data_IF_994045518058
#
_entry.id   IF_994045518058
#
_cell.length_a   1.000
_cell.length_b   1.000
_cell.length_c   1.000
_cell.angle_alpha   90.00
_cell.angle_beta   90.00
_cell.angle_gamma   90.00
#
_symmetry.space_group_name_H-M   'P 1'
#
loop_
_entity.id
_entity.type
_entity.pdbx_description
1 polymer ?
#
# COMPACT_ATOMS: atom_id res chain seq x y z
N UNK A 1 3.97 -19.83 8.57
CA UNK A 1 3.18 -18.54 8.10
C UNK A 1 3.50 -17.32 8.98
N UNK A 2 3.02 -16.15 8.32
CA UNK A 2 3.69 -14.81 9.00
C UNK A 2 2.20 -13.83 9.29
N UNK A 3 2.37 -13.51 10.39
CA UNK A 3 1.23 -12.85 10.89
C UNK A 3 1.72 -11.61 11.29
N UNK A 4 0.43 -10.96 10.23
CA UNK A 4 0.35 -8.95 10.62
C UNK A 4 -0.47 -8.64 11.39
N UNK A 5 -0.20 -7.22 11.72
CA UNK A 5 -1.22 -6.28 12.84
C UNK A 5 -1.54 -5.23 11.85
N UNK A 6 -2.68 -4.52 12.08
CA UNK A 6 -2.80 -3.25 11.70
C UNK A 6 -3.35 -2.41 12.61
N UNK A 7 -2.56 -1.26 13.24
CA UNK A 7 -1.93 -0.28 14.22
C UNK A 7 -2.74 1.18 13.51
N UNK A 8 -3.88 1.70 13.57
CA UNK A 8 -5.10 2.78 13.27
C UNK A 8 -4.20 3.95 13.61
N UNK A 9 -4.17 4.91 12.63
CA UNK A 9 -3.39 6.24 13.10
C UNK A 9 -4.34 7.30 13.48
N UNK A 10 -5.12 6.75 14.65
CA UNK A 10 -6.02 6.83 15.27
C UNK A 10 -5.35 7.80 16.90
N UNK A 11 -4.26 7.55 17.32
CA UNK A 11 -3.76 7.78 18.73
C UNK A 11 -2.74 8.92 18.61
N UNK A 12 -2.48 9.93 19.30
CA UNK A 12 -1.52 10.68 19.53
C UNK A 12 -0.39 9.76 19.67
N UNK A 13 1.18 10.64 19.19
CA UNK A 13 1.91 9.18 19.04
C UNK A 13 2.39 8.83 20.51
N UNK A 14 2.37 9.37 21.55
CA UNK A 14 2.74 9.12 22.95
C UNK A 14 2.14 8.10 23.46
N UNK A 15 0.18 7.54 23.01
CA UNK A 15 -0.09 6.57 22.94
C UNK A 15 0.42 5.48 21.76
N UNK A 16 0.08 5.48 20.72
CA UNK A 16 0.46 4.98 19.55
C UNK A 16 1.79 4.03 19.89
N UNK A 17 2.93 4.71 19.95
CA UNK A 17 4.17 4.71 20.56
C UNK A 17 4.36 2.90 21.23
N UNK A 18 3.71 2.75 22.13
CA UNK A 18 3.99 1.52 22.94
C UNK A 18 2.96 0.42 22.09
N UNK A 19 1.68 0.54 21.22
CA UNK A 19 1.89 -0.27 20.23
C UNK A 19 1.84 -0.84 19.32
N UNK A 20 3.15 -0.29 18.85
CA UNK A 20 4.10 -0.45 17.78
C UNK A 20 5.20 -1.42 18.55
N UNK A 21 5.58 -0.94 19.64
CA UNK A 21 6.46 -1.61 20.33
C UNK A 21 5.66 -3.63 20.43
N UNK A 22 4.93 -2.93 21.43
CA UNK A 22 3.94 -4.43 21.38
C UNK A 22 4.04 -5.41 20.58
N UNK A 23 3.47 -4.51 19.23
CA UNK A 23 3.46 -5.72 18.25
C UNK A 23 4.20 -6.67 17.76
N UNK A 24 6.08 -5.91 17.75
CA UNK A 24 7.34 -6.33 17.92
C UNK A 24 7.33 -7.97 19.14
N UNK A 25 7.37 -7.13 20.07
CA UNK A 25 7.11 -7.69 21.39
C UNK A 25 6.55 -8.95 21.07
N UNK A 26 5.12 -9.29 21.21
CA UNK A 26 4.31 -10.02 20.88
C UNK A 26 4.57 -10.96 19.62
N UNK A 27 5.91 -10.87 18.59
CA UNK A 27 6.29 -11.51 17.16
C UNK A 27 5.22 -11.67 16.07
N UNK A 28 4.88 -10.40 16.37
CA UNK A 28 4.14 -10.30 14.73
C UNK A 28 5.12 -10.16 13.64
N UNK A 29 5.04 -10.37 12.36
CA UNK A 29 5.69 -10.29 11.55
C UNK A 29 5.75 -8.88 11.42
N UNK A 30 4.60 -8.43 10.57
CA UNK A 30 4.49 -7.24 9.89
C UNK A 30 3.74 -6.31 10.82
N UNK A 31 3.71 -4.63 11.25
CA UNK A 31 3.05 -3.65 11.62
C UNK A 31 2.52 -3.03 10.18
N UNK A 32 1.40 -2.67 10.22
CA UNK A 32 0.74 -2.19 8.83
C UNK A 32 -0.27 -0.74 9.64
N UNK A 33 0.40 0.23 8.68
CA UNK A 33 -1.07 0.98 9.12
C UNK A 33 -2.01 1.83 7.76
N UNK A 34 -2.88 1.86 8.28
CA UNK A 34 -4.27 2.86 6.99
C UNK A 34 -3.87 4.00 6.53
N UNK A 35 -3.45 4.49 5.13
CA UNK A 35 -3.19 5.18 4.54
C UNK A 35 -4.19 6.00 3.63
N UNK A 36 -5.10 7.20 4.50
CA UNK A 36 -6.17 7.88 4.25
C UNK A 36 -6.30 9.47 5.00
N UNK A 37 -6.86 9.84 4.45
CA UNK A 37 -6.85 11.31 4.48
C UNK A 37 -7.88 11.43 5.90
N UNK A 38 -8.93 10.69 5.92
CA UNK A 38 -9.92 10.08 6.87
C UNK A 38 -10.67 8.65 6.60
N UNK A 39 -10.68 7.67 7.16
CA UNK A 39 -11.37 6.54 7.26
C UNK A 39 -12.77 6.56 7.52
N UNK A 40 -13.19 5.88 6.26
CA UNK A 40 -14.99 5.89 6.44
C UNK A 40 -15.86 5.42 7.83
N UNK A 41 -15.07 4.10 8.50
CA UNK A 41 -15.48 3.70 9.87
C UNK A 41 -15.34 4.46 11.03
N UNK A 42 -14.20 5.81 11.16
CA UNK A 42 -14.15 6.57 12.29
C UNK A 42 -13.85 7.83 11.51
N UNK A 43 -15.05 8.47 11.30
CA UNK A 43 -14.52 9.42 10.43
C UNK A 43 -14.45 11.00 11.48
N UNK A 44 -15.07 10.66 12.56
CA UNK A 44 -14.76 11.47 13.58
C UNK A 44 -13.70 11.99 14.72
N UNK A 45 -13.08 10.36 14.71
CA UNK A 45 -11.82 10.35 15.43
C UNK A 45 -10.70 10.83 14.85
N UNK A 46 -9.39 11.44 15.54
CA UNK A 46 -8.35 11.68 15.08
C UNK A 46 -7.74 10.73 13.93
N UNK A 47 -7.49 11.26 13.10
CA UNK A 47 -6.37 10.77 12.00
C UNK A 47 -5.24 11.33 11.56
N UNK A 48 -3.88 10.51 11.97
CA UNK A 48 -2.88 11.13 11.57
C UNK A 48 -2.33 10.61 10.56
N UNK A 49 -1.19 10.97 9.85
CA UNK A 49 -0.48 10.75 8.18
C UNK A 49 0.45 9.49 8.50
N UNK A 50 -0.50 8.61 7.51
CA UNK A 50 0.84 7.35 7.28
C UNK A 50 2.20 7.45 7.63
N UNK A 51 2.99 8.13 6.38
CA UNK A 51 4.11 7.98 6.71
C UNK A 51 4.93 8.70 7.60
N UNK A 52 4.43 9.66 8.18
CA UNK A 52 5.27 10.27 9.27
C UNK A 52 5.02 8.94 10.67
N UNK A 53 4.16 8.71 11.05
CA UNK A 53 3.67 7.51 11.57
C UNK A 53 4.08 6.30 11.48
N UNK A 54 4.93 6.31 10.18
CA UNK A 54 5.68 4.95 9.79
C UNK A 54 7.27 5.08 10.47
N UNK A 55 7.25 6.68 10.17
CA UNK A 55 9.15 7.25 10.44
C UNK A 55 9.25 6.99 11.41
N UNK A 56 7.65 7.19 12.51
CA UNK A 56 8.06 7.52 14.21
C UNK A 56 8.26 5.88 14.52
N UNK A 57 7.64 4.87 13.80
CA UNK A 57 7.24 3.80 14.43
C UNK A 57 8.89 2.89 13.87
N UNK A 58 9.61 3.18 12.83
CA UNK A 58 10.87 2.76 12.62
C UNK A 58 11.98 3.16 13.60
N UNK A 59 11.55 4.39 14.50
CA UNK A 59 12.04 4.72 15.21
C UNK A 59 12.08 3.78 17.36
N UNK A 60 10.83 3.17 16.83
CA UNK A 60 10.90 2.49 18.15
C UNK A 60 10.90 0.73 17.47
N UNK A 61 10.93 0.68 16.75
CA UNK A 61 10.73 -0.99 16.36
C UNK A 61 12.92 -0.76 15.82
N UNK A 62 12.62 -2.57 15.90
CA UNK A 62 14.10 -2.69 15.00
C UNK A 62 13.92 -4.33 14.24
N UNK A 63 12.89 -5.19 14.35
CA UNK A 63 12.91 -6.22 14.20
C UNK A 63 11.58 -6.00 12.90
N UNK A 64 10.43 -5.94 13.15
CA UNK A 64 8.88 -6.08 12.71
C UNK A 64 9.71 -5.16 10.90
N UNK A 65 8.67 -5.92 10.34
CA UNK A 65 8.32 -4.69 9.01
C UNK A 65 6.99 -4.14 9.34
N UNK A 66 7.63 -2.83 8.34
CA UNK A 66 6.72 -2.10 8.57
C UNK A 66 6.34 -1.45 7.38
N UNK A 67 4.70 -0.83 7.39
CA UNK A 67 4.26 -1.10 5.82
C UNK A 67 2.62 -0.49 5.84
N UNK A 68 1.97 -0.02 4.69
CA UNK A 68 0.88 0.80 4.85
C UNK A 68 -0.04 -0.79 4.16
N UNK A 69 -1.20 0.17 4.37
CA UNK A 69 -2.68 -1.53 4.15
C UNK A 69 -3.49 -0.52 4.01
N UNK A 70 -3.62 0.49 2.94
CA UNK A 70 -2.93 0.37 1.71
C UNK A 70 -3.20 1.55 1.33
N UNK A 71 -1.56 2.46 0.87
CA UNK A 71 -1.35 3.58 -0.07
C UNK A 71 -2.30 3.66 -1.44
N UNK A 72 -2.93 4.56 -1.70
CA UNK A 72 -3.50 4.79 -3.14
C UNK A 72 -3.02 6.22 -3.89
N UNK A 73 -3.49 6.10 -5.47
CA UNK A 73 -3.28 7.31 -6.12
C UNK A 73 -4.01 8.35 -5.85
N UNK A 74 -5.09 8.33 -4.70
CA UNK A 74 -6.04 9.45 -4.36
C UNK A 74 -5.65 10.77 -4.02
N UNK A 75 -4.69 10.50 -3.65
CA UNK A 75 -3.31 12.35 -2.88
C UNK A 75 -2.25 12.01 -3.05
N UNK A 76 -1.55 11.58 -3.62
CA UNK A 76 0.15 10.97 -3.92
C UNK A 76 -0.19 10.67 -5.43
N UNK A 77 1.02 11.37 -5.71
CA UNK A 77 1.59 11.36 -6.98
C UNK A 77 3.08 10.16 -7.05
N UNK A 78 2.99 9.39 -8.13
CA UNK A 78 3.89 8.16 -7.56
C UNK A 78 5.66 9.11 -7.73
N UNK A 79 5.86 10.34 -7.87
CA UNK A 79 7.32 10.56 -7.97
C UNK A 79 7.34 10.94 -6.53
N UNK A 80 6.17 11.66 -5.71
CA UNK A 80 6.61 12.09 -4.26
C UNK A 80 6.29 10.58 -3.16
N UNK A 81 5.79 9.85 -3.79
CA UNK A 81 5.17 8.81 -3.09
C UNK A 81 6.34 7.96 -3.34
N UNK A 82 7.59 7.86 -3.90
CA UNK A 82 8.78 7.28 -4.51
C UNK A 82 9.40 7.87 -3.22
N UNK A 83 9.60 9.62 -2.82
CA UNK A 83 10.85 9.70 -2.12
C UNK A 83 10.42 9.46 -0.35
N UNK A 84 8.84 9.27 -0.35
CA UNK A 84 8.17 8.49 0.92
C UNK A 84 9.12 7.25 0.89
N UNK A 85 8.53 6.31 -0.39
CA UNK A 85 9.07 4.87 0.20
C UNK A 85 10.86 4.84 0.64
N UNK A 86 11.56 5.48 -0.32
CA UNK A 86 13.25 5.78 -0.07
C UNK A 86 13.27 6.09 0.83
N UNK A 87 12.28 7.12 1.85
CA UNK A 87 13.14 7.36 3.10
C UNK A 87 12.64 6.14 3.90
N UNK A 88 11.38 5.50 3.94
CA UNK A 88 10.95 4.62 5.10
C UNK A 88 11.83 3.34 5.00
N UNK A 89 12.44 2.86 3.49
CA UNK A 89 13.09 1.80 3.08
C UNK A 89 14.55 2.31 4.01
N UNK A 90 14.88 3.46 3.97
CA UNK A 90 16.20 3.51 5.09
C UNK A 90 16.19 3.80 6.47
N UNK A 91 15.31 4.19 6.94
CA UNK A 91 14.78 4.64 7.89
C UNK A 91 14.22 3.75 8.70
N UNK A 92 13.34 1.93 8.28
CA UNK A 92 13.60 1.02 8.66
C UNK A 92 14.97 0.01 8.44
N UNK A 93 15.52 0.38 7.84
CA UNK A 93 16.76 -0.53 7.47
C UNK A 93 16.47 -1.37 6.56
N UNK A 94 15.40 -1.23 5.52
CA UNK A 94 15.10 -2.39 4.25
C UNK A 94 13.81 -3.46 5.20
N UNK A 95 13.34 -2.90 6.20
CA UNK A 95 11.82 -3.64 6.75
C UNK A 95 10.65 -2.99 5.88
N UNK A 96 10.69 -1.57 5.52
CA UNK A 96 9.42 -1.25 4.48
C UNK A 96 8.89 -2.20 3.32
N UNK A 97 7.71 -2.28 4.04
CA UNK A 97 6.60 -3.15 3.07
C UNK A 97 5.44 -2.19 2.53
N UNK A 98 5.33 -1.83 0.91
CA UNK A 98 4.46 -1.24 0.40
C UNK A 98 3.69 -1.58 -0.03
N UNK A 99 2.52 -1.52 0.38
CA UNK A 99 0.72 -1.86 0.49
C UNK A 99 0.09 -1.31 -0.49
N UNK A 100 -0.09 -1.07 -1.87
CA UNK A 100 -0.91 -0.44 -2.64
C UNK A 100 -2.49 -0.60 -2.89
N UNK A 101 -3.17 0.38 -3.44
CA UNK A 101 -4.76 -0.46 -4.04
C UNK A 101 -5.35 1.02 -4.50
N UNK A 102 -6.36 1.05 -5.23
CA UNK A 102 -7.30 1.57 -6.03
C UNK A 102 -7.26 2.80 -5.01
N UNK A 103 -7.80 2.60 -3.85
CA UNK A 103 -8.25 3.54 -2.24
C UNK A 103 -9.81 3.91 -3.28
N UNK A 104 -10.43 4.63 -2.06
CA UNK A 104 -11.98 4.74 -2.41
C UNK A 104 -12.66 6.13 -2.70
N UNK A 105 -13.72 6.50 -2.54
CA UNK A 105 -13.88 7.75 -2.84
C UNK A 105 -13.79 8.96 -2.18
N UNK A 106 -13.92 8.54 -0.58
CA UNK A 106 -13.80 9.67 0.46
C UNK A 106 -12.55 10.78 0.55
N UNK A 107 -11.51 9.68 0.21
CA UNK A 107 -10.37 10.75 0.09
C UNK A 107 -10.12 11.15 -1.04
N UNK A 108 -10.28 10.79 -2.31
CA UNK A 108 -10.59 12.01 -3.47
C UNK A 108 -11.74 13.14 -3.37
N UNK A 109 -13.15 12.26 -2.74
CA UNK A 109 -13.93 13.75 -2.87
C UNK A 109 -13.66 14.52 -1.93
N UNK A 110 -12.98 14.34 -0.39
CA UNK A 110 -12.27 15.42 0.30
C UNK A 110 -11.41 16.46 -0.64
N UNK A 111 -11.00 16.47 -1.51
CA UNK A 111 -9.61 17.16 -2.96
C UNK A 111 -10.25 17.41 -3.66
N UNK A 112 -12.08 17.25 -3.29
CA UNK A 112 -12.82 18.00 -4.87
C UNK A 112 -12.16 17.34 -5.83
N UNK A 113 -12.07 16.04 -6.15
CA UNK A 113 -12.10 14.79 -6.88
C UNK A 113 -13.51 13.78 -6.92
N UNK A 114 -14.05 13.65 -8.27
CA UNK A 114 -15.19 12.22 -8.40
C UNK A 114 -15.15 11.48 -9.48
N UNK A 115 -14.21 10.58 -9.19
CA UNK A 115 -13.51 9.46 -9.91
C UNK A 115 -14.50 8.31 -9.77
N UNK A 116 -14.85 7.95 -10.93
CA UNK A 116 -15.28 6.52 -11.24
C UNK A 116 -14.39 5.76 -11.05
N UNK A 117 -15.10 4.61 -10.80
CA UNK A 117 -14.21 3.30 -9.98
C UNK A 117 -13.39 3.19 -11.62
N UNK A 118 -14.16 2.89 -12.65
CA UNK A 118 -13.13 2.66 -13.56
C UNK A 118 -12.02 3.96 -14.05
N UNK A 119 -11.92 4.88 -13.34
CA UNK A 119 -11.13 6.10 -13.37
C UNK A 119 -10.02 5.88 -12.63
N UNK A 120 -10.45 5.45 -11.14
CA UNK A 120 -10.03 5.38 -10.08
C UNK A 120 -8.91 3.47 -10.52
N UNK A 121 -9.32 2.88 -11.25
CA UNK A 121 -8.61 1.59 -11.33
C UNK A 121 -7.88 2.36 -12.81
N UNK A 122 -8.09 2.65 -13.58
CA UNK A 122 -7.06 3.17 -15.01
C UNK A 122 -5.64 3.98 -13.85
N UNK A 123 -5.90 4.71 -13.04
CA UNK A 123 -5.37 5.82 -12.39
C UNK A 123 -4.11 4.73 -12.09
N UNK A 124 -4.53 3.53 -10.87
CA UNK A 124 -4.18 2.93 -10.22
C UNK A 124 -2.97 2.16 -11.33
N UNK A 125 -3.18 1.89 -12.37
CA UNK A 125 -2.97 0.78 -13.33
C UNK A 125 -1.74 1.86 -14.40
N UNK A 126 -1.48 3.03 -13.68
CA UNK A 126 -0.48 4.16 -14.43
C UNK A 126 0.58 4.42 -12.85
N UNK A 127 -0.26 4.33 -12.20
CA UNK A 127 0.37 4.63 -10.32
C UNK A 127 1.57 3.51 -10.33
N UNK A 128 1.33 2.41 -10.33
CA UNK A 128 1.96 1.28 -9.79
C UNK A 128 2.97 1.02 -10.70
N UNK A 129 2.83 0.74 -12.26
CA UNK A 129 4.33 0.77 -13.43
C UNK A 129 5.51 1.83 -12.91
N UNK A 130 4.62 3.43 -12.93
CA UNK A 130 5.40 4.25 -12.72
C UNK A 130 6.15 4.29 -11.26
N UNK A 131 5.56 4.07 -10.30
CA UNK A 131 6.18 3.91 -9.12
C UNK A 131 7.25 3.10 -8.96
N UNK A 132 6.77 2.00 -9.60
CA UNK A 132 7.74 0.34 -9.70
C UNK A 132 9.46 1.09 -10.71
N UNK A 133 8.97 1.74 -11.88
CA UNK A 133 10.22 2.19 -12.83
C UNK A 133 10.94 3.51 -11.60
N UNK A 134 10.16 4.17 -11.59
CA UNK A 134 10.75 5.81 -10.37
C UNK A 134 11.82 4.51 -9.30
N UNK A 135 11.45 3.70 -8.76
CA UNK A 135 11.95 3.06 -7.46
C UNK A 135 13.37 1.81 -7.79
N UNK A 136 13.14 1.64 -9.83
CA UNK A 136 14.38 1.04 -9.90
C UNK A 136 15.57 1.70 -10.73
N UNK A 137 14.81 2.94 -11.26
CA UNK A 137 16.40 3.86 -12.20
C UNK A 137 15.79 5.63 -11.64
N UNK A 138 17.27 5.69 -12.00
CA UNK A 138 17.39 7.49 -11.96
C UNK A 138 16.99 8.27 -13.68
N UNK A 139 16.69 9.79 -13.54
CA UNK A 139 16.43 9.97 -14.75
C UNK A 139 15.51 9.77 -15.58
N UNK A 140 14.31 9.33 -14.85
CA UNK A 140 13.00 8.67 -15.37
C UNK A 140 12.42 10.27 -15.84
N UNK A 141 11.86 9.51 -17.36
CA UNK A 141 10.71 10.37 -17.84
C UNK A 141 9.40 9.62 -18.75
N UNK A 142 8.29 10.21 -17.79
CA UNK A 142 7.31 9.91 -18.50
C UNK A 142 6.01 10.48 -18.55
N UNK A 143 5.22 10.39 -19.45
CA UNK A 143 4.32 10.95 -19.83
C UNK A 143 3.10 9.94 -20.00
N UNK A 144 1.84 10.11 -19.13
CA UNK A 144 0.63 9.34 -19.02
C UNK A 144 -0.60 10.24 -19.15
N UNK A 145 -1.78 9.77 -18.96
CA UNK A 145 -2.93 10.27 -18.93
C UNK A 145 -3.10 10.84 -17.14
N UNK A 146 -2.38 10.30 -16.69
CA UNK A 146 -2.49 11.03 -15.00
C UNK A 146 -1.50 11.39 -14.23
N UNK A 147 -0.57 10.87 -15.07
CA UNK A 147 1.29 11.16 -14.36
C UNK A 147 1.93 11.94 -15.30
N UNK A 148 2.79 12.47 -15.02
CA UNK A 148 4.07 13.21 -15.94
C UNK A 148 5.36 13.65 -14.84
N UNK A 149 6.39 12.93 -15.49
CA UNK A 149 7.27 13.02 -14.86
C UNK A 149 8.77 13.46 -15.37
N UNK A 150 9.43 14.44 -15.38
CA UNK A 150 10.42 15.28 -16.24
C UNK A 150 11.80 14.78 -15.38
N UNK A 151 12.75 14.15 -15.76
CA UNK A 151 14.25 13.99 -15.36
C UNK A 151 14.13 13.16 -13.93
N UNK A 152 13.14 12.60 -13.62
CA UNK A 152 12.75 12.46 -11.96
C UNK A 152 14.11 11.45 -11.43
N UNK A 153 14.56 11.98 -10.51
CA UNK A 153 16.07 11.57 -9.98
C UNK A 153 15.39 10.65 -8.55
N UNK A 154 15.72 9.63 -8.52
CA UNK A 154 15.67 9.04 -7.35
C UNK A 154 16.93 7.93 -6.93
N UNK A 155 17.60 9.21 -6.12
CA UNK A 155 18.56 8.44 -5.35
C UNK A 155 18.72 8.72 -3.89
N UNK A 156 18.87 7.81 -3.03
CA UNK A 156 20.40 7.38 -3.45
C UNK A 156 21.06 6.03 -4.44
N UNK A 157 20.20 5.59 -4.42
CA UNK A 157 19.95 4.23 -5.60
C UNK A 157 18.83 3.88 -5.99
N UNK A 158 18.80 2.35 -6.49
CA UNK A 158 17.40 2.10 -6.93
C UNK A 158 17.14 0.51 -6.24
N UNK A 159 15.89 0.82 -5.12
CA UNK A 159 15.84 -0.15 -4.64
C UNK A 159 14.17 -1.14 -4.71
N UNK A 160 14.07 -0.82 -5.43
CA UNK A 160 12.69 -1.93 -6.33
C UNK A 160 12.77 -3.20 -5.58
N UNK A 161 13.86 -3.82 -5.91
CA UNK A 161 14.10 -5.11 -5.55
C UNK A 161 14.50 -5.57 -3.75
N UNK A 162 14.49 -4.30 -2.89
CA UNK A 162 14.35 -4.91 -1.49
C UNK A 162 13.05 -4.07 -1.10
N UNK A 163 11.86 -3.56 -1.82
CA UNK A 163 10.73 -3.30 -1.32
C UNK A 163 9.77 -3.66 -1.68
N UNK A 164 9.13 -4.69 -1.19
CA UNK A 164 8.03 -5.89 -1.69
C UNK A 164 6.47 -4.99 -1.33
N UNK A 165 6.26 -4.99 -2.96
CA UNK A 165 4.51 -4.25 -3.04
C UNK A 165 3.11 -5.45 -2.56
N UNK A 166 2.70 -5.19 -1.18
CA UNK A 166 1.45 -5.89 -0.99
C UNK A 166 0.38 -5.32 -2.23
N UNK A 167 -0.22 -5.63 -3.21
CA UNK A 167 -1.45 -5.08 -3.66
C UNK A 167 -2.41 -5.88 -3.92
N UNK A 168 -3.27 -4.89 -3.26
CA UNK A 168 -4.60 -5.02 -3.19
C UNK A 168 -5.56 -5.00 -4.47
N UNK A 169 -6.35 -6.52 -4.56
CA UNK A 169 -7.04 -6.64 -6.16
C UNK A 169 -8.13 -7.58 -5.58
N UNK A 170 -9.25 -7.09 -6.04
CA UNK A 170 -10.07 -8.15 -6.50
C UNK A 170 -10.98 -8.54 -7.53
N UNK A 171 -10.31 -7.55 -8.75
CA UNK A 171 -11.17 -7.61 -10.10
C UNK A 171 -9.99 -8.32 -10.96
N UNK A 172 -10.30 -8.59 -12.38
CA UNK A 172 -9.39 -9.10 -12.87
C UNK A 172 -8.58 -8.71 -13.31
N UNK A 173 -8.50 -7.25 -13.58
CA UNK A 173 -7.25 -5.50 -14.06
C UNK A 173 -6.59 -5.89 -12.79
N UNK A 174 -7.22 -5.29 -11.82
CA UNK A 174 -6.10 -5.62 -10.38
C UNK A 174 -4.89 -6.59 -10.35
N UNK A 175 -5.89 -7.79 -10.42
CA UNK A 175 -5.11 -9.34 -10.24
C UNK A 175 -3.85 -9.43 -10.92
N UNK A 176 -4.40 -8.83 -12.26
CA UNK A 176 -3.06 -9.08 -13.86
C UNK A 176 -1.76 -8.29 -13.11
N UNK A 177 -2.63 -6.68 -12.41
CA UNK A 177 -1.65 -5.91 -12.09
C UNK A 177 -0.89 -6.27 -10.70
N UNK A 178 -1.13 -7.33 -9.92
CA UNK A 178 -0.84 -8.23 -8.57
C UNK A 178 0.48 -8.60 -9.20
N UNK A 179 -0.62 -9.77 -10.10
CA UNK A 179 0.73 -10.77 -10.82
C UNK A 179 2.09 -10.49 -11.00
N UNK A 180 1.62 -9.32 -12.13
CA UNK A 180 3.04 -8.40 -12.97
C UNK A 180 4.14 -8.24 -12.05
N UNK A 181 3.38 -6.95 -10.89
CA UNK A 181 4.60 -5.61 -10.04
C UNK A 181 4.40 -6.63 -8.56
N UNK A 182 3.76 -7.13 -7.90
CA UNK A 182 3.26 -7.39 -6.53
C UNK A 182 4.52 -9.01 -6.00
N UNK A 183 4.79 -8.64 -4.90
CA UNK A 183 5.91 -9.72 -4.34
C UNK A 183 4.32 -10.45 -3.04
N UNK A 184 3.52 -9.83 -3.15
CA UNK A 184 2.34 -10.33 -2.35
C UNK A 184 0.84 -9.91 -2.91
N UNK A 185 -0.04 -10.46 -2.38
CA UNK A 185 -1.55 -10.09 -2.97
C UNK A 185 -1.88 -9.20 -1.88
N UNK A 186 -2.98 -8.77 -1.57
CA UNK A 186 -3.84 -8.45 -0.57
C UNK A 186 -5.62 -8.27 -0.90
N UNK A 187 -6.37 -8.88 -0.44
CA UNK A 187 -7.79 -9.05 -0.46
C UNK A 187 -8.60 -8.52 0.75
N UNK A 188 -9.68 -7.42 0.79
CA UNK A 188 -10.68 -7.73 2.36
C UNK A 188 -11.73 -8.46 2.11
N UNK A 189 -11.26 -9.32 0.99
CA UNK A 189 -12.62 -10.63 0.68
C UNK A 189 -13.46 -9.91 -0.13
N UNK A 190 -14.55 -10.67 -0.46
CA UNK A 190 -15.77 -10.58 -1.20
C UNK A 190 -17.11 -10.44 -0.78
N UNK A 191 -16.81 -10.27 0.39
CA UNK A 191 -18.32 -9.84 1.37
C UNK A 191 -18.99 -11.51 1.55
N UNK A 192 -19.66 -11.72 2.90
CA UNK A 192 -20.32 -13.10 3.38
C UNK A 192 -20.78 -12.50 5.20
N UNK A 193 -22.24 -12.71 4.94
CA UNK A 193 -22.53 -12.61 6.54
C UNK A 193 -21.97 -13.58 7.11
N UNK A 194 -21.76 -14.52 6.81
CA UNK A 194 -21.07 -15.94 7.46
C UNK A 194 -19.55 -16.35 7.04
N UNK A 195 -18.68 -17.03 8.55
CA UNK A 195 -16.86 -17.44 7.79
C UNK A 195 -17.49 -18.14 6.90
N UNK A 196 -18.21 -19.08 6.70
CA UNK A 196 -18.46 -19.87 5.77
C UNK A 196 -18.29 -19.14 4.35
N UNK A 197 -19.25 -18.09 4.15
CA UNK A 197 -19.27 -17.50 2.71
C UNK A 197 -17.88 -16.62 2.72
N UNK A 198 -17.55 -16.13 3.53
CA UNK A 198 -15.85 -15.17 3.63
C UNK A 198 -14.98 -16.27 3.28
N UNK A 199 -15.12 -17.57 3.69
CA UNK A 199 -13.86 -18.19 3.25
C UNK A 199 -14.29 -18.64 1.86
N UNK A 200 -15.20 -19.23 1.35
CA UNK A 200 -15.76 -19.57 -0.28
C UNK A 200 -15.40 -18.76 -1.16
N UNK A 201 -15.77 -17.28 -0.55
CA UNK A 201 -15.24 -15.97 -1.46
C UNK A 201 -13.71 -16.00 -1.86
N UNK A 202 -12.70 -15.89 -0.56
CA UNK A 202 -11.65 -16.12 -0.58
C UNK A 202 -10.93 -17.30 -1.26
N UNK A 203 -11.54 -18.14 -1.18
CA UNK A 203 -11.07 -19.35 -2.12
C UNK A 203 -10.94 -19.17 -3.68
N UNK A 204 -12.60 -18.71 -3.94
CA UNK A 204 -12.63 -18.23 -5.29
C UNK A 204 -12.09 -16.89 -5.94
N UNK A 205 -11.13 -15.92 -4.97
CA UNK A 205 -10.40 -15.02 -5.37
C UNK A 205 -8.71 -16.28 -5.48
N UNK A 206 -8.50 -16.49 -4.79
CA UNK A 206 -7.56 -17.50 -4.77
C UNK A 206 -6.89 -18.07 -6.17
N UNK A 207 -8.47 -18.94 -7.11
CA UNK A 207 -8.32 -19.70 -7.77
C UNK A 207 -8.01 -18.33 -9.14
N UNK A 208 -9.03 -17.54 -9.00
CA UNK A 208 -9.26 -16.34 -10.32
C UNK A 208 -7.39 -15.79 -10.20
N UNK A 209 -6.52 -15.26 -9.13
CA UNK A 209 -5.05 -15.23 -9.01
C UNK A 209 -4.44 -16.30 -9.13
N UNK A 210 -5.09 -17.56 -9.55
CA UNK A 210 -4.10 -18.91 -9.70
C UNK A 210 -4.12 -19.04 -11.50
N UNK A 211 -4.92 -18.46 -12.51
CA UNK A 211 -5.43 -18.30 -13.52
C UNK A 211 -4.59 -16.96 -14.47
N UNK A 212 -4.74 -16.46 -13.51
CA UNK A 212 -4.07 -14.77 -13.94
C UNK A 212 -2.46 -15.36 -14.07
N UNK A 213 -2.08 -16.27 -13.02
CA UNK A 213 -0.53 -16.09 -12.73
C UNK A 213 0.05 -17.33 -14.03
N UNK A 214 -0.59 -18.23 -13.73
CA UNK A 214 -0.68 -19.77 -14.70
C UNK A 214 -1.17 -19.76 -16.03
N UNK A 215 -1.78 -18.39 -16.64
CA UNK A 215 -2.53 -17.86 -17.83
C UNK A 215 -1.19 -17.26 -18.66
N UNK A 216 -0.36 -16.92 -18.25
CA UNK A 216 0.81 -16.28 -18.75
C UNK A 216 2.24 -17.18 -18.99
N UNK A 217 1.93 -18.06 -19.53
CA UNK A 217 3.05 -18.98 -20.07
C UNK A 217 2.58 -19.27 -21.48
#
# INVERSE_FOLDING_TARGET
MRYAVTILPEYPWREAAPLWRAAEELGFDCALTYDHLVWSGLQESPWFAAMPTLAAAAGVTNRIALGTFVSSPNYRHPYTFARDVLTLHDLTGGRFVCGLGTGGTLDSGILGESLTTRERVARFHEFVPLLDRLLRSDHVVAQGDWYAVRDARTLPAPIRDEVPFLIAANGPKSLRLAAAYGQGWVTTGVGGQTPGEWVAGGRGLVERLGEVVGGGA
#
